data_IF_792703793374
#
_entry.id   IF_792703793374
#
_cell.length_a   1.000
_cell.length_b   1.000
_cell.length_c   1.000
_cell.angle_alpha   90.00
_cell.angle_beta   90.00
_cell.angle_gamma   90.00
#
_symmetry.space_group_name_H-M   'P 1'
#
loop_
_entity.id
_entity.type
_entity.pdbx_description
1 polymer ?
#
# COMPACT_ATOMS: atom_id res chain seq x y z
N UNK A 1 -3.37 14.28 1.83
CA UNK A 1 -1.86 13.83 1.66
C UNK A 1 -1.65 13.03 2.89
N UNK A 2 -1.94 11.70 2.66
CA UNK A 2 -1.52 10.93 3.89
C UNK A 2 0.01 10.46 3.34
N UNK A 3 0.55 10.81 5.06
CA UNK A 3 1.67 10.39 5.51
C UNK A 3 1.94 9.23 5.32
N UNK A 4 2.75 8.48 4.12
CA UNK A 4 3.25 7.49 4.25
C UNK A 4 3.06 6.41 5.43
N UNK A 5 2.78 5.23 5.96
CA UNK A 5 2.48 4.85 6.80
C UNK A 5 3.98 4.07 6.79
N UNK A 6 4.86 4.40 8.16
CA UNK A 6 5.80 3.32 7.78
C UNK A 6 5.68 1.64 8.08
N UNK A 7 6.26 0.80 7.46
CA UNK A 7 6.26 -0.79 6.98
C UNK A 7 5.85 -1.37 8.50
N UNK A 8 6.69 -1.04 9.70
CA UNK A 8 6.56 -1.69 11.31
C UNK A 8 4.96 -1.14 11.40
N UNK A 9 4.23 0.01 11.26
CA UNK A 9 2.87 0.57 11.66
C UNK A 9 2.09 -0.19 10.61
N UNK A 10 1.94 -0.19 9.26
CA UNK A 10 1.32 -0.70 8.48
C UNK A 10 1.31 -2.65 9.33
N UNK A 11 2.45 -3.28 9.14
CA UNK A 11 2.55 -4.59 9.97
C UNK A 11 1.52 -4.12 11.22
N UNK A 12 2.29 -3.35 11.98
CA UNK A 12 0.98 -3.70 13.23
C UNK A 12 -0.92 -3.21 13.12
N UNK A 13 -0.98 -2.45 12.17
CA UNK A 13 -2.40 -1.94 11.73
C UNK A 13 -3.11 -3.56 11.04
N UNK A 14 -2.18 -4.27 10.74
CA UNK A 14 -2.90 -5.48 9.73
C UNK A 14 -2.88 -6.63 10.90
N UNK A 15 -2.42 -6.20 12.04
CA UNK A 15 -2.94 -7.33 13.54
C UNK A 15 -3.97 -6.86 13.61
N UNK A 16 -4.78 -5.70 13.87
CA UNK A 16 -5.51 -5.23 14.14
C UNK A 16 -7.01 -4.77 13.58
N UNK A 17 -6.48 -5.34 12.42
CA UNK A 17 -7.56 -4.74 11.30
C UNK A 17 -8.66 -6.06 11.00
N UNK A 18 -9.59 -6.00 10.60
CA UNK A 18 -11.60 -6.27 10.23
C UNK A 18 -11.15 -7.69 9.77
N UNK A 19 -11.07 -9.00 10.10
CA UNK A 19 -11.00 -10.38 9.95
C UNK A 19 -10.15 -11.10 10.75
N UNK A 20 -9.21 -10.13 11.56
CA UNK A 20 -8.53 -10.67 13.04
C UNK A 20 -9.05 -11.09 14.37
N UNK A 21 -8.72 -12.20 14.50
CA UNK A 21 -8.86 -12.56 15.83
C UNK A 21 -8.65 -11.55 17.02
N UNK A 22 -7.55 -10.78 16.70
CA UNK A 22 -7.27 -9.42 17.81
C UNK A 22 -8.33 -8.59 17.15
N UNK A 23 -8.92 -8.14 16.63
CA UNK A 23 -9.53 -7.13 16.17
C UNK A 23 -11.20 -7.42 16.67
N UNK A 24 -11.49 -8.61 16.60
CA UNK A 24 -12.81 -9.38 17.44
C UNK A 24 -12.48 -9.24 18.75
N UNK A 25 -11.37 -9.23 19.76
CA UNK A 25 -11.48 -9.34 20.41
C UNK A 25 -11.43 -7.70 21.08
N UNK A 26 -10.62 -6.41 20.74
CA UNK A 26 -10.43 -5.84 20.73
C UNK A 26 -11.84 -4.57 20.77
N UNK A 27 -13.12 -5.49 19.65
CA UNK A 27 -14.00 -4.64 19.29
C UNK A 27 -15.10 -4.83 20.57
N UNK A 28 -14.58 -6.42 21.19
CA UNK A 28 -15.74 -6.78 22.41
C UNK A 28 -15.12 -6.23 23.36
N UNK A 29 -13.99 -5.99 24.06
CA UNK A 29 -13.45 -4.98 25.05
C UNK A 29 -14.46 -3.57 25.14
N UNK A 30 -14.34 -3.38 23.69
CA UNK A 30 -15.25 -1.65 22.96
C UNK A 30 -16.68 -1.92 23.24
N UNK A 31 -17.44 -2.88 23.08
CA UNK A 31 -18.60 -2.82 23.03
C UNK A 31 -18.87 -2.95 24.34
N UNK A 32 -18.03 -3.72 25.34
CA UNK A 32 -18.13 -3.80 26.92
C UNK A 32 -18.04 -2.66 27.71
N UNK A 33 -18.12 -1.23 26.92
CA UNK A 33 -17.54 -0.39 27.70
C UNK A 33 -16.13 -0.01 28.58
N UNK A 34 -15.09 -1.08 28.02
CA UNK A 34 -14.11 -1.53 28.52
C UNK A 34 -13.03 -0.94 28.30
N UNK A 35 -11.84 -0.49 29.19
CA UNK A 35 -10.07 -0.39 28.62
C UNK A 35 -9.37 -1.06 28.48
N UNK A 36 -8.47 -1.63 27.45
CA UNK A 36 -7.37 -2.45 27.54
C UNK A 36 -6.01 -1.53 27.31
N UNK A 37 -4.90 -2.59 27.89
CA UNK A 37 -3.85 -1.87 26.97
C UNK A 37 -3.36 -3.63 26.92
N UNK A 38 -2.78 -3.40 25.84
CA UNK A 38 -2.01 -4.78 25.09
C UNK A 38 -0.99 -4.16 24.33
N UNK A 39 0.24 -5.17 24.55
CA UNK A 39 1.24 -5.03 23.68
C UNK A 39 1.33 -6.74 23.01
N UNK A 40 2.20 -6.40 21.89
CA UNK A 40 2.24 -7.67 21.08
C UNK A 40 3.52 -7.69 20.99
N UNK A 41 4.33 -8.62 21.95
CA UNK A 41 4.90 -9.84 22.02
C UNK A 41 5.38 -9.92 23.28
N UNK A 42 6.30 -10.49 23.89
CA UNK A 42 6.29 -11.09 25.11
C UNK A 42 7.93 -11.35 25.38
N UNK A 43 9.16 -10.93 24.38
CA UNK A 43 10.44 -11.07 24.58
C UNK A 43 10.85 -10.12 25.82
N UNK A 44 12.14 -10.66 26.00
CA UNK A 44 13.01 -10.16 27.13
C UNK A 44 12.98 -8.66 27.32
N UNK A 45 12.81 -7.62 27.10
CA UNK A 45 13.09 -5.72 26.46
C UNK A 45 11.56 -5.56 27.45
N UNK A 46 10.03 -6.63 26.98
CA UNK A 46 9.06 -6.48 27.32
C UNK A 46 8.94 -6.74 28.66
N UNK A 47 9.17 -8.07 29.14
CA UNK A 47 9.62 -8.40 30.05
C UNK A 47 9.93 -7.87 31.49
N UNK A 48 11.71 -7.20 30.98
CA UNK A 48 12.07 -6.50 32.39
C UNK A 48 11.44 -4.91 32.70
N UNK A 49 10.42 -4.87 31.21
CA UNK A 49 9.50 -3.34 32.24
C UNK A 49 8.38 -4.02 33.23
N UNK A 50 8.04 -5.07 32.88
CA UNK A 50 6.88 -5.85 33.64
C UNK A 50 6.79 -6.44 34.93
N UNK A 51 6.05 -5.79 36.01
CA UNK A 51 5.93 -5.84 37.09
C UNK A 51 4.51 -6.40 37.37
N UNK A 52 4.48 -7.52 38.33
CA UNK A 52 3.48 -8.09 39.03
C UNK A 52 2.42 -9.05 37.70
N UNK A 53 1.56 -9.23 37.67
CA UNK A 53 0.42 -9.74 36.76
C UNK A 53 0.78 -11.22 37.34
N UNK A 54 0.28 -12.09 36.38
CA UNK A 54 -0.34 -13.84 36.28
C UNK A 54 0.43 -14.02 34.68
N UNK A 55 1.41 -15.14 34.92
CA UNK A 55 1.77 -16.24 33.66
C UNK A 55 0.29 -16.85 33.24
N UNK A 56 0.08 -16.69 31.71
CA UNK A 56 -1.40 -17.69 31.69
C UNK A 56 -0.47 -18.52 30.60
N UNK A 57 -0.04 -18.21 29.49
CA UNK A 57 0.88 -18.96 28.55
C UNK A 57 -0.64 -19.69 27.78
N UNK A 58 -1.79 -19.15 27.62
CA UNK A 58 -2.91 -19.59 26.84
C UNK A 58 -3.22 -19.44 25.73
N UNK A 59 -3.89 -20.61 24.81
CA UNK A 59 -4.19 -19.89 23.58
C UNK A 59 -4.88 -18.49 23.39
N UNK A 60 -4.78 -17.95 22.51
CA UNK A 60 -5.64 -16.38 22.00
C UNK A 60 -6.72 -16.94 21.82
N UNK A 61 -8.07 -16.15 22.56
CA UNK A 61 -9.09 -16.06 21.83
C UNK A 61 -10.08 -14.61 22.31
N UNK A 62 -10.32 -13.99 21.37
CA UNK A 62 -11.49 -12.62 21.62
C UNK A 62 -12.47 -12.94 23.19
N UNK A 63 -13.00 -14.34 23.24
CA UNK A 63 -13.59 -14.19 24.31
C UNK A 63 -12.47 -13.89 25.90
N UNK A 64 -11.34 -14.74 25.70
CA UNK A 64 -10.63 -14.52 26.58
C UNK A 64 -9.51 -13.10 26.91
N UNK A 65 -9.41 -12.27 25.66
CA UNK A 65 -9.02 -10.56 25.76
C UNK A 65 -10.23 -10.13 26.49
N UNK A 66 -11.36 -10.86 26.03
CA UNK A 66 -12.22 -9.63 26.79
C UNK A 66 -12.46 -9.74 28.44
N UNK A 67 -12.40 -10.96 28.60
CA UNK A 67 -12.47 -11.26 29.94
C UNK A 67 -11.50 -10.54 31.55
N UNK A 68 -10.18 -11.14 30.55
CA UNK A 68 -8.99 -10.56 30.75
C UNK A 68 -8.93 -8.60 31.27
N UNK A 69 -9.29 -8.55 30.11
CA UNK A 69 -9.78 -7.22 30.23
C UNK A 69 -10.65 -6.23 31.30
N UNK A 70 -11.01 -7.21 32.03
CA UNK A 70 -12.14 -6.58 33.34
C UNK A 70 -10.98 -6.49 34.09
N UNK A 71 -9.80 -7.28 34.25
CA UNK A 71 -9.13 -6.59 35.17
C UNK A 71 -7.78 -5.46 34.68
N UNK A 72 -7.45 -5.00 35.86
CA UNK A 72 -6.46 -3.56 35.31
C UNK A 72 -5.01 -3.97 34.81
N UNK A 73 -4.54 -2.77 34.74
CA UNK A 73 -3.09 -3.47 33.95
C UNK A 73 -3.16 -3.54 32.38
N UNK A 74 -1.65 -4.52 32.19
CA UNK A 74 -1.66 -4.33 30.44
C UNK A 74 -1.88 -6.04 30.55
N UNK A 75 -2.15 -6.55 28.79
CA UNK A 75 -1.97 -7.61 28.60
C UNK A 75 -1.17 -8.16 27.75
N UNK A 76 -0.28 -8.92 28.02
CA UNK A 76 1.20 -9.69 27.32
C UNK A 76 0.89 -10.71 26.05
N UNK A 77 0.55 -10.21 24.92
CA UNK A 77 0.77 -11.09 23.51
C UNK A 77 1.98 -12.06 23.36
N UNK A 78 2.03 -13.02 22.49
CA UNK A 78 2.88 -13.18 21.61
C UNK A 78 2.72 -12.43 20.33
N UNK A 79 3.90 -12.37 20.11
CA UNK A 79 4.27 -11.39 18.89
C UNK A 79 3.10 -11.47 17.88
N UNK A 80 2.97 -12.22 17.20
CA UNK A 80 1.74 -12.99 16.41
C UNK A 80 0.81 -13.48 16.67
N UNK A 81 0.11 -12.71 18.11
CA UNK A 81 -1.03 -12.60 18.68
C UNK A 81 -1.67 -13.81 18.85
N UNK A 82 -1.15 -15.18 18.47
CA UNK A 82 -1.18 -16.38 18.90
C UNK A 82 -1.93 -17.26 20.20
N UNK A 83 -1.12 -16.67 21.34
CA UNK A 83 -1.68 -16.70 22.58
C UNK A 83 -1.10 -15.35 23.42
N UNK A 84 -1.78 -15.61 24.71
CA UNK A 84 -1.87 -14.42 25.72
C UNK A 84 -0.55 -15.22 26.82
N UNK A 85 0.32 -14.24 26.92
CA UNK A 85 1.47 -14.67 27.70
C UNK A 85 1.23 -14.38 29.28
N UNK A 86 0.73 -13.42 29.55
CA UNK A 86 0.51 -12.16 30.79
C UNK A 86 -0.60 -11.63 30.68
N UNK A 87 -1.31 -11.40 31.95
CA UNK A 87 -2.22 -10.07 32.07
C UNK A 87 -2.36 -9.78 33.65
N UNK A 88 -3.12 -8.48 33.43
CA UNK A 88 -3.10 -7.70 34.89
C UNK A 88 -1.40 -7.24 35.34
N UNK A 89 -0.55 -7.45 34.12
CA UNK A 89 0.87 -6.63 34.17
C UNK A 89 0.53 -5.06 34.73
N UNK A 90 1.37 -4.78 35.57
CA UNK A 90 2.10 -3.05 35.64
C UNK A 90 2.99 -3.15 34.67
N UNK A 91 2.80 -2.26 33.51
CA UNK A 91 4.34 -1.39 32.81
C UNK A 91 5.02 -0.30 33.55
N UNK A 92 6.37 -0.51 33.78
CA UNK A 92 7.29 0.14 34.18
C UNK A 92 8.12 1.15 32.86
N UNK A 93 7.47 1.86 31.90
CA UNK A 93 8.59 2.31 30.94
C UNK A 93 9.46 3.40 31.53
N UNK A 94 10.43 3.61 30.78
CA UNK A 94 11.44 4.75 30.98
C UNK A 94 10.72 6.14 31.34
N UNK A 95 10.52 6.70 32.50
CA UNK A 95 9.99 8.34 32.58
C UNK A 95 10.50 9.21 32.03
N UNK A 96 11.65 9.43 31.32
CA UNK A 96 12.79 9.98 30.73
C UNK A 96 11.82 10.53 29.01
N UNK A 97 10.85 9.34 28.86
CA UNK A 97 11.03 9.40 27.47
C UNK A 97 9.77 10.17 26.95
N UNK A 98 9.51 11.38 26.48
CA UNK A 98 8.95 12.35 26.04
C UNK A 98 7.46 11.57 25.82
N UNK A 99 6.13 12.14 25.97
CA UNK A 99 5.01 11.88 25.51
C UNK A 99 4.04 12.76 25.93
N UNK A 100 3.16 12.64 24.47
CA UNK A 100 2.23 13.80 24.04
C UNK A 100 0.71 13.54 24.54
N UNK A 101 0.45 12.01 25.09
CA UNK A 101 -0.45 11.51 25.38
C UNK A 101 -1.08 11.94 26.66
N UNK A 102 -2.04 12.02 26.71
CA UNK A 102 -3.16 12.28 28.31
C UNK A 102 -3.92 10.70 28.79
N UNK A 103 -3.43 10.95 30.09
CA UNK A 103 -3.86 9.65 30.65
C UNK A 103 -2.67 8.51 30.82
N UNK A 104 -2.64 7.73 32.14
CA UNK A 104 -1.62 7.41 32.17
C UNK A 104 -1.70 6.00 31.33
N UNK A 105 -3.00 5.16 31.34
CA UNK A 105 -2.87 3.97 29.86
C UNK A 105 -2.12 4.55 28.90
N UNK A 106 -2.68 5.68 27.92
CA UNK A 106 -1.92 6.52 26.60
C UNK A 106 -0.44 6.21 26.70
N UNK A 107 -0.58 7.61 28.14
CA UNK A 107 1.34 7.77 28.36
C UNK A 107 2.09 6.24 28.19
N UNK A 108 1.61 5.47 29.32
CA UNK A 108 2.26 4.21 29.32
C UNK A 108 2.27 3.33 27.98
N UNK A 109 0.87 3.33 26.85
CA UNK A 109 1.51 2.69 26.11
C UNK A 109 2.32 3.76 24.74
N UNK A 110 2.40 4.70 24.56
CA UNK A 110 3.56 5.65 24.00
C UNK A 110 4.96 5.55 24.51
N UNK A 111 5.06 5.62 25.78
CA UNK A 111 6.19 5.19 26.15
C UNK A 111 6.96 3.99 25.92
N UNK A 112 5.95 2.17 25.95
CA UNK A 112 6.88 1.31 25.87
C UNK A 112 6.93 1.07 23.92
N UNK A 113 6.49 2.12 23.61
CA UNK A 113 6.44 1.46 21.90
C UNK A 113 7.15 2.70 21.25
N UNK A 114 7.95 3.63 22.23
CA UNK A 114 8.75 4.36 22.05
C UNK A 114 10.49 3.52 22.05
N UNK A 115 10.21 3.28 23.47
CA UNK A 115 11.90 2.58 24.42
C UNK A 115 11.69 1.04 23.74
N UNK A 116 10.96 0.13 23.39
CA UNK A 116 10.54 -0.92 22.53
C UNK A 116 9.81 -1.61 21.79
N UNK A 117 10.64 -1.63 20.68
CA UNK A 117 9.88 -1.60 19.36
C UNK A 117 8.86 -2.73 19.41
N UNK A 118 7.88 -3.26 19.95
CA UNK A 118 7.33 -3.87 20.28
C UNK A 118 5.67 -2.58 19.62
N UNK A 119 4.61 -3.29 18.68
CA UNK A 119 3.21 -3.02 18.88
C UNK A 119 2.66 -2.75 20.06
N UNK A 120 1.92 -1.40 20.47
CA UNK A 120 1.31 -1.42 21.70
C UNK A 120 0.22 -0.89 21.07
N UNK A 121 -1.26 -1.55 21.98
CA UNK A 121 -2.49 -1.51 21.40
C UNK A 121 -3.68 -0.66 23.04
N UNK A 122 -3.86 0.36 22.98
CA UNK A 122 -4.80 1.18 23.70
C UNK A 122 -6.29 1.12 23.48
N UNK A 123 -7.16 1.11 24.13
CA UNK A 123 -8.91 0.83 24.39
C UNK A 123 -8.86 1.98 25.24
N UNK A 124 -9.66 3.09 24.70
CA UNK A 124 -10.12 3.95 25.77
C UNK A 124 -11.80 3.79 25.36
N UNK A 125 -12.18 3.09 26.50
CA UNK A 125 -13.77 3.11 27.57
C UNK A 125 -14.15 4.68 27.02
N UNK A 126 -13.65 5.57 27.10
CA UNK A 126 -14.39 6.75 27.58
C UNK A 126 -14.80 7.31 26.12
N UNK A 127 -13.21 7.29 25.38
CA UNK A 127 -13.73 7.70 24.01
C UNK A 127 -13.92 7.07 22.97
N UNK A 128 -14.56 5.46 23.21
CA UNK A 128 -14.62 4.61 22.18
C UNK A 128 -13.59 4.56 20.95
N UNK A 129 -12.84 4.48 21.72
CA UNK A 129 -11.43 4.14 20.57
C UNK A 129 -10.47 3.38 20.73
N UNK A 130 -10.03 2.57 19.19
CA UNK A 130 -8.92 2.10 19.79
C UNK A 130 -7.58 2.49 19.06
N UNK A 131 -6.61 2.50 19.67
CA UNK A 131 -5.35 3.21 18.94
C UNK A 131 -4.04 2.16 19.51
N UNK A 132 -3.19 2.43 17.93
CA UNK A 132 -2.20 1.68 18.06
C UNK A 132 -0.81 2.71 18.07
N UNK A 133 -0.01 2.39 18.53
CA UNK A 133 1.35 2.90 18.75
C UNK A 133 2.57 2.14 18.38
N UNK A 134 3.42 2.70 17.94
CA UNK A 134 4.67 1.75 16.69
C UNK A 134 5.53 2.75 16.93
N UNK A 135 6.97 3.25 17.48
CA UNK A 135 8.11 3.24 17.41
C UNK A 135 7.20 4.75 17.70
N UNK A 136 7.57 6.64 17.33
CA UNK A 136 7.27 7.32 17.43
C UNK A 136 5.82 7.91 17.05
N UNK A 137 5.33 6.57 16.38
CA UNK A 137 3.89 6.62 15.11
C UNK A 137 3.03 6.46 16.23
N UNK A 138 1.93 6.84 16.12
CA UNK A 138 0.69 6.98 16.84
C UNK A 138 -0.21 7.02 16.18
N UNK A 139 -1.78 5.93 15.72
CA UNK A 139 -2.47 5.63 14.87
C UNK A 139 -3.47 5.34 15.42
N UNK A 140 -5.16 6.21 15.13
CA UNK A 140 -6.36 5.83 15.62
C UNK A 140 -6.82 5.11 14.66
N UNK A 141 -7.25 3.56 15.04
CA UNK A 141 -7.94 2.58 14.09
C UNK A 141 -9.27 3.55 13.75
N UNK A 142 -9.49 3.39 12.74
CA UNK A 142 -10.54 3.85 12.00
C UNK A 142 -12.03 2.96 12.29
N UNK A 143 -13.22 3.22 12.15
CA UNK A 143 -14.42 2.53 12.04
C UNK A 143 -14.20 1.87 10.58
N UNK A 144 -15.08 0.62 10.52
CA UNK A 144 -14.86 -0.01 9.59
C UNK A 144 -15.70 0.65 8.65
N UNK A 145 -16.71 1.06 8.87
CA UNK A 145 -17.89 2.01 8.02
C UNK A 145 -17.10 3.43 7.58
N UNK A 146 -16.37 4.23 8.16
CA UNK A 146 -15.76 5.14 7.81
C UNK A 146 -14.23 4.68 6.74
N UNK A 147 -13.78 3.55 6.95
CA UNK A 147 -12.63 3.40 6.06
C UNK A 147 -14.03 2.69 4.98
N UNK A 148 -14.90 2.45 4.69
CA UNK A 148 -15.15 1.79 3.45
C UNK A 148 -16.14 2.93 2.55
N UNK A 149 -16.72 3.94 3.26
CA UNK A 149 -16.97 5.41 2.67
C UNK A 149 -15.87 6.50 1.86
N UNK A 150 -14.79 6.06 2.56
CA UNK A 150 -13.25 6.72 2.15
C UNK A 150 -12.76 5.96 1.03
N UNK A 151 -12.74 4.35 1.16
CA UNK A 151 -12.57 3.89 0.30
C UNK A 151 -13.42 3.82 -1.12
N UNK A 152 -14.47 3.54 -1.01
CA UNK A 152 -15.70 4.14 -1.80
C UNK A 152 -15.42 5.75 -2.66
N UNK A 153 -15.41 6.65 -2.24
CA UNK A 153 -14.66 8.10 -2.48
C UNK A 153 -13.61 7.63 -3.46
N UNK A 154 -12.44 6.73 -2.87
CA UNK A 154 -11.68 6.91 -3.53
C UNK A 154 -11.25 6.23 -5.24
N UNK A 155 -12.20 5.22 -5.31
CA UNK A 155 -12.61 3.94 -6.20
C UNK A 155 -13.00 4.68 -7.11
N UNK A 156 -14.09 5.91 -7.00
CA UNK A 156 -15.01 6.60 -7.71
C UNK A 156 -13.89 7.56 -8.51
N UNK A 157 -13.24 8.44 -7.32
CA UNK A 157 -12.31 8.92 -8.24
C UNK A 157 -11.07 8.91 -8.71
N UNK A 158 -10.47 7.49 -8.62
CA UNK A 158 -9.62 6.63 -9.63
C UNK A 158 -10.51 6.33 -10.83
N UNK A 159 -11.83 5.53 -11.42
CA UNK A 159 -12.13 5.38 -12.04
C UNK A 159 -12.59 6.63 -13.20
N UNK A 160 -12.42 7.83 -12.59
CA UNK A 160 -12.59 9.04 -13.68
C UNK A 160 -11.75 9.52 -14.09
N UNK A 161 -10.31 8.97 -13.33
CA UNK A 161 -8.88 9.44 -14.02
C UNK A 161 -8.21 8.32 -14.78
N UNK A 162 -9.08 7.23 -14.62
CA UNK A 162 -8.54 5.82 -15.40
C UNK A 162 -9.11 6.62 -16.80
N UNK A 163 -10.70 6.27 -17.18
CA UNK A 163 -11.22 6.71 -17.86
C UNK A 163 -10.86 7.91 -18.78
N UNK A 164 -10.27 9.15 -18.03
CA UNK A 164 -9.45 10.20 -18.47
C UNK A 164 -8.13 9.30 -19.58
N UNK A 165 -7.33 8.78 -18.55
CA UNK A 165 -6.49 8.17 -19.48
C UNK A 165 -6.71 7.67 -20.48
N UNK A 166 -7.81 6.40 -20.52
CA UNK A 166 -8.06 5.84 -21.65
C UNK A 166 -8.46 6.55 -23.21
N UNK A 167 -9.03 7.80 -22.59
CA UNK A 167 -9.04 8.66 -23.67
C UNK A 167 -7.89 9.21 -24.35
N UNK A 168 -7.04 9.90 -23.16
CA UNK A 168 -6.33 10.73 -23.72
C UNK A 168 -4.99 9.73 -24.46
N UNK A 169 -5.01 8.29 -23.81
CA UNK A 169 -4.08 7.76 -24.54
C UNK A 169 -4.37 7.15 -26.07
N UNK A 170 -6.12 6.64 -25.90
CA UNK A 170 -6.66 7.14 -27.38
C UNK A 170 -6.26 7.98 -28.64
N UNK A 171 -6.01 9.09 -27.80
CA UNK A 171 -6.23 10.64 -28.44
C UNK A 171 -4.83 10.45 -28.86
N UNK A 172 -3.66 10.28 -28.28
CA UNK A 172 -2.53 10.10 -28.11
C UNK A 172 -2.15 9.02 -29.35
N UNK A 173 -2.40 8.29 -29.49
CA UNK A 173 -2.13 7.06 -30.55
C UNK A 173 -2.87 8.06 -32.22
N UNK A 174 -3.91 8.44 -31.92
CA UNK A 174 -4.62 9.02 -33.05
C UNK A 174 -3.48 9.67 -33.68
N UNK A 175 -3.01 11.19 -32.96
CA UNK A 175 -1.92 12.33 -33.11
C UNK A 175 -0.39 11.62 -33.80
N UNK A 176 -0.10 10.36 -33.22
CA UNK A 176 0.64 9.59 -33.81
C UNK A 176 0.63 9.19 -35.09
N UNK A 177 -0.54 8.84 -35.33
CA UNK A 177 -0.56 8.35 -36.85
C UNK A 177 -0.75 9.69 -37.81
N UNK A 178 -1.28 10.53 -37.00
CA UNK A 178 -1.19 11.93 -38.13
C UNK A 178 -0.37 12.62 -37.99
N UNK A 179 1.21 12.48 -37.11
CA UNK A 179 2.72 13.23 -37.17
C UNK A 179 1.81 14.28 -36.53
N UNK A 180 0.96 14.32 -35.53
CA UNK A 180 0.59 16.32 -34.92
C UNK A 180 0.98 16.28 -33.67
N UNK A 181 1.38 15.09 -32.82
CA UNK A 181 1.56 15.23 -31.44
C UNK A 181 2.46 16.11 -30.77
N UNK A 182 1.81 16.77 -29.77
CA UNK A 182 2.24 17.91 -28.76
C UNK A 182 3.00 17.58 -27.63
N UNK A 183 3.88 17.97 -27.10
CA UNK A 183 4.45 17.58 -25.47
C UNK A 183 3.15 17.68 -24.59
N UNK A 184 2.31 18.53 -24.97
CA UNK A 184 0.79 18.77 -24.49
C UNK A 184 -0.08 17.77 -24.30
N UNK A 185 -0.08 16.92 -25.06
CA UNK A 185 -0.57 15.69 -24.98
C UNK A 185 -0.04 14.67 -24.16
N UNK A 186 1.28 14.15 -24.39
CA UNK A 186 1.69 13.71 -23.73
C UNK A 186 1.94 13.85 -22.53
N UNK A 187 1.90 14.90 -21.82
CA UNK A 187 1.91 15.21 -20.67
C UNK A 187 0.22 14.84 -20.03
N UNK A 188 -0.42 15.31 -20.61
CA UNK A 188 -1.98 14.91 -20.33
C UNK A 188 -1.97 13.72 -19.61
N UNK A 189 -1.63 12.84 -20.69
CA UNK A 189 -1.47 11.09 -20.49
C UNK A 189 -0.72 10.97 -19.54
N UNK A 190 0.64 11.43 -19.43
CA UNK A 190 1.65 11.17 -18.40
C UNK A 190 0.67 11.33 -16.62
N UNK A 191 -0.04 12.66 -16.43
CA UNK A 191 -0.77 12.94 -15.66
C UNK A 191 -1.85 12.33 -15.27
N UNK A 192 -2.44 12.18 -16.26
CA UNK A 192 -3.60 11.22 -15.84
C UNK A 192 -3.52 9.80 -15.40
N UNK A 193 -2.16 8.95 -15.87
CA UNK A 193 -1.85 7.85 -15.21
C UNK A 193 -1.16 8.03 -14.10
N UNK A 194 -1.02 8.96 -13.59
CA UNK A 194 -0.03 9.05 -12.57
C UNK A 194 -1.01 9.63 -11.19
N UNK A 195 -2.05 10.33 -11.39
CA UNK A 195 -2.94 10.77 -10.30
C UNK A 195 -3.94 8.59 -10.22
N UNK A 196 -3.96 8.20 -11.24
CA UNK A 196 -4.68 6.67 -10.81
C UNK A 196 -3.90 6.08 -9.78
N UNK A 197 -2.09 5.98 -10.00
CA UNK A 197 -1.48 5.20 -9.17
C UNK A 197 -1.08 5.61 -8.22
N UNK A 198 -1.54 7.12 -8.17
CA UNK A 198 -1.26 8.15 -6.69
C UNK A 198 -2.35 7.34 -6.06
N UNK A 199 -3.84 7.54 -6.56
CA UNK A 199 -4.94 7.33 -5.53
C UNK A 199 -5.28 5.84 -5.33
N UNK A 200 -4.50 4.59 -6.06
CA UNK A 200 -4.17 3.58 -5.62
C UNK A 200 -3.71 3.33 -4.68
N UNK A 201 -2.20 4.27 -4.25
CA UNK A 201 -1.43 4.29 -2.84
C UNK A 201 -1.89 4.49 -1.44
N UNK A 202 -3.19 5.61 -1.82
CA UNK A 202 -3.54 6.18 -1.10
C UNK A 202 -5.06 4.76 -0.55
N UNK A 203 -5.50 3.94 -1.44
CA UNK A 203 -6.30 2.70 -1.41
C UNK A 203 -5.48 1.62 -0.54
N UNK A 204 -4.60 1.48 -0.96
CA UNK A 204 -3.87 0.11 -0.23
C UNK A 204 -2.85 1.24 1.15
N UNK A 205 -3.37 1.62 1.50
CA UNK A 205 -3.24 3.16 3.17
C UNK A 205 -4.29 2.16 3.89
N UNK A 206 -5.93 2.27 3.21
CA UNK A 206 -6.82 1.93 3.54
C UNK A 206 -7.17 0.43 3.20
N UNK A 207 -6.78 -0.01 2.42
CA UNK A 207 -6.60 -2.24 2.39
C UNK A 207 -6.19 -2.29 3.98
N UNK A 208 -4.76 -2.26 4.09
CA UNK A 208 -4.32 -2.41 5.42
C UNK A 208 -5.01 -2.77 6.34
N UNK A 209 -5.52 -1.07 6.87
CA UNK A 209 -6.82 -0.80 7.90
C UNK A 209 -8.40 -1.89 7.74
N UNK A 210 -7.99 -2.04 6.34
CA UNK A 210 -9.82 -2.80 6.55
C UNK A 210 -9.85 -4.34 6.52
N UNK A 211 -7.74 -4.93 5.62
CA UNK A 211 -8.02 -6.15 6.19
C UNK A 211 -8.66 -7.36 5.42
N UNK A 212 -9.47 -8.52 5.86
CA UNK A 212 -10.16 -9.18 5.14
C UNK A 212 -11.38 -8.58 4.56
N UNK A 213 -12.30 -7.38 5.33
CA UNK A 213 -13.41 -6.63 4.54
C UNK A 213 -12.66 -5.85 3.46
N UNK A 214 -11.64 -5.84 3.39
CA UNK A 214 -10.84 -5.19 2.29
C UNK A 214 -10.94 -5.68 0.55
N UNK A 215 -11.25 -6.89 0.60
CA UNK A 215 -11.17 -7.76 0.02
C UNK A 215 -11.71 -7.29 -1.63
N UNK A 216 -12.92 -7.32 -1.83
CA UNK A 216 -13.61 -6.57 -2.57
C UNK A 216 -13.20 -5.16 -3.07
N UNK A 217 -12.85 -4.06 -2.19
CA UNK A 217 -12.06 -3.61 -2.87
C UNK A 217 -10.86 -3.33 -3.90
N UNK A 218 -9.92 -4.33 -2.76
CA UNK A 218 -8.63 -4.64 -3.49
C UNK A 218 -8.77 -5.01 -4.86
N UNK A 219 -9.83 -5.89 -5.23
CA UNK A 219 -9.85 -6.64 -6.31
C UNK A 219 -10.58 -5.63 -7.74
N UNK A 220 -11.10 -4.52 -7.04
CA UNK A 220 -11.97 -3.25 -8.28
C UNK A 220 -10.21 -2.67 -8.36
N UNK A 221 -9.63 -1.66 -7.18
CA UNK A 221 -8.21 -0.84 -7.10
C UNK A 221 -7.41 -1.62 -8.52
N UNK A 222 -7.42 -3.31 -7.93
CA UNK A 222 -6.55 -3.42 -9.01
C UNK A 222 -6.65 -4.08 -10.46
N UNK A 223 -8.00 -3.82 -10.99
CA UNK A 223 -8.77 -3.92 -12.09
C UNK A 223 -8.55 -2.39 -12.70
N UNK A 224 -8.50 -1.54 -12.05
CA UNK A 224 -8.23 -0.27 -12.61
C UNK A 224 -6.89 0.14 -12.61
N UNK A 225 -6.16 -0.11 -12.00
CA UNK A 225 -4.64 0.08 -11.76
C UNK A 225 -4.37 -0.95 -13.39
N UNK A 226 -4.77 -2.12 -13.27
CA UNK A 226 -3.90 -2.90 -14.65
C UNK A 226 -3.40 -2.24 -15.91
N UNK A 227 -2.70 -2.52 -16.28
CA UNK A 227 -2.35 -1.85 -17.64
C UNK A 227 -1.30 -0.60 -17.52
N UNK A 228 -1.80 0.58 -16.34
CA UNK A 228 -1.44 1.63 -16.45
C UNK A 228 -0.09 1.88 -16.45
N UNK A 229 0.92 1.44 -15.60
CA UNK A 229 1.92 1.81 -15.31
C UNK A 229 3.15 1.01 -16.33
N UNK A 230 2.83 -0.12 -17.19
CA UNK A 230 3.56 -0.67 -18.23
C UNK A 230 3.36 0.22 -19.71
N UNK A 231 2.05 0.68 -19.52
CA UNK A 231 2.00 1.96 -20.74
C UNK A 231 2.30 2.91 -20.53
N UNK A 232 1.96 3.74 -18.93
CA UNK A 232 2.92 4.74 -18.90
C UNK A 232 4.31 4.99 -19.03
N UNK A 233 4.98 3.81 -19.06
CA UNK A 233 6.44 2.98 -19.39
C UNK A 233 6.39 3.65 -20.69
N UNK A 234 5.61 2.88 -21.56
CA UNK A 234 6.13 3.12 -22.92
C UNK A 234 6.27 4.25 -23.51
N UNK A 235 5.14 5.32 -22.86
CA UNK A 235 4.61 6.24 -23.71
C UNK A 235 6.17 7.35 -23.25
N UNK A 236 6.69 7.39 -22.13
CA UNK A 236 7.60 7.97 -21.40
C UNK A 236 8.60 7.53 -22.21
N UNK A 237 9.27 6.21 -22.64
CA UNK A 237 10.52 5.80 -23.41
C UNK A 237 10.13 6.47 -24.51
N UNK A 238 9.18 6.39 -25.37
CA UNK A 238 9.26 6.81 -26.54
C UNK A 238 9.16 8.39 -26.89
N UNK A 239 8.93 9.29 -25.82
CA UNK A 239 8.78 10.68 -25.92
C UNK A 239 9.82 11.42 -24.82
N UNK A 240 10.60 10.53 -24.06
CA UNK A 240 11.30 11.13 -22.74
C UNK A 240 12.99 10.96 -23.08
N UNK A 241 13.20 9.44 -23.53
CA UNK A 241 14.33 9.36 -23.58
C UNK A 241 14.79 9.73 -25.28
N UNK A 242 15.47 10.92 -24.64
CA UNK A 242 16.19 11.54 -25.91
C UNK A 242 17.19 10.79 -26.73
N UNK A 243 16.97 10.93 -27.72
CA UNK A 243 18.23 10.48 -29.17
C UNK A 243 17.73 8.85 -29.68
N UNK A 244 17.13 8.93 -30.22
CA UNK A 244 17.45 7.99 -31.78
C UNK A 244 16.66 8.71 -32.59
N UNK A 245 17.65 9.63 -33.22
CA UNK A 245 16.83 10.68 -34.25
C UNK A 245 15.37 9.82 -35.13
N UNK A 246 14.72 11.03 -35.33
CA UNK A 246 14.06 11.06 -36.35
C UNK A 246 14.38 10.61 -37.65
N UNK A 247 14.12 9.27 -38.59
CA UNK A 247 14.63 8.80 -39.76
C UNK A 247 13.56 9.74 -40.52
N UNK A 248 14.00 10.98 -41.46
CA UNK A 248 13.70 11.89 -42.63
C UNK A 248 13.07 10.77 -43.90
N UNK A 249 12.14 10.46 -43.76
CA UNK A 249 11.80 9.94 -45.31
C UNK A 249 10.68 8.43 -44.50
N UNK A 250 9.46 8.52 -44.91
CA UNK A 250 8.85 8.71 -45.96
C UNK A 250 8.07 7.56 -47.04
N UNK A 251 7.26 7.42 -46.53
CA UNK A 251 6.68 6.42 -47.82
C UNK A 251 6.97 4.61 -48.85
N UNK A 252 5.55 4.17 -48.38
CA UNK A 252 5.83 3.39 -49.36
C UNK A 252 6.58 1.90 -50.09
N UNK A 253 6.54 0.87 -49.32
CA UNK A 253 5.95 0.25 -50.33
C UNK A 253 4.87 -0.93 -50.20
N UNK A 254 3.69 -0.24 -50.46
CA UNK A 254 2.88 -1.40 -51.36
C UNK A 254 3.04 -1.59 -52.80
N UNK A 255 3.48 -3.23 -53.36
CA UNK A 255 4.00 -3.47 -54.70
C UNK A 255 4.72 -4.61 -54.15
N UNK A 256 3.77 -5.85 -55.04
CA UNK A 256 3.52 -6.56 -55.52
C UNK A 256 4.58 -7.94 -55.81
N UNK A 257 3.76 -9.09 -56.16
CA UNK A 257 4.52 -10.34 -55.73
C UNK A 257 5.62 -10.18 -57.53
N UNK A 258 6.04 -11.79 -57.75
CA UNK A 258 5.43 -12.36 -58.83
C UNK A 258 5.93 -13.84 -58.47
N UNK A 259 4.61 -14.06 -58.86
CA UNK A 259 4.93 -16.27 -59.09
C UNK A 259 5.50 -16.72 -59.28
N UNK A 260 5.61 -17.86 -58.73
CA UNK A 260 5.58 -19.50 -59.47
C UNK A 260 5.88 -20.36 -58.70
N UNK A 261 5.03 -21.39 -58.38
CA UNK A 261 5.16 -22.94 -58.25
C UNK A 261 6.66 -23.90 -58.34
N UNK A 262 6.98 -24.47 -56.80
CA UNK A 262 7.01 -26.00 -57.15
C UNK A 262 6.90 -26.25 -55.81
N UNK A 263 5.85 -27.55 -55.19
CA UNK A 263 6.41 -28.71 -54.76
C UNK A 263 7.02 -29.09 -53.94
N UNK A 264 6.66 -29.54 -52.42
CA UNK A 264 6.82 -30.84 -51.81
C UNK A 264 6.39 -30.93 -50.48
N UNK A 265 4.96 -31.91 -50.30
CA UNK A 265 4.72 -31.97 -48.84
C UNK A 265 5.36 -32.75 -47.77
N UNK A 266 5.55 -32.93 -46.53
CA UNK A 266 4.77 -33.75 -45.44
C UNK A 266 5.32 -32.95 -43.44
N UNK A 267 4.15 -33.05 -43.54
CA UNK A 267 4.61 -32.94 -41.89
C UNK A 267 4.91 -34.40 -41.43
N UNK A 268 5.18 -34.38 -39.90
CA UNK A 268 4.81 -33.64 -38.99
C UNK A 268 6.08 -33.77 -37.68
N UNK A 269 6.15 -32.97 -36.22
CA UNK A 269 6.94 -32.79 -35.25
C UNK A 269 7.02 -33.82 -34.34
N UNK A 270 7.61 -34.35 -33.78
CA UNK A 270 7.68 -33.83 -32.39
C UNK A 270 9.37 -33.19 -31.54
N UNK A 271 8.81 -32.60 -30.53
CA UNK A 271 9.21 -32.42 -28.75
C UNK A 271 10.54 -32.16 -28.62
N UNK A 272 10.95 -31.22 -27.88
CA UNK A 272 11.47 -31.18 -26.49
C UNK A 272 13.11 -30.97 -26.64
N UNK A 273 13.73 -29.76 -26.13
CA UNK A 273 15.29 -29.77 -26.07
C UNK A 273 15.49 -28.92 -25.56
N UNK A 274 15.60 -28.60 -24.30
CA UNK A 274 16.33 -27.59 -23.16
C UNK A 274 17.29 -26.82 -23.97
N UNK A 275 17.51 -25.24 -24.17
CA UNK A 275 18.33 -24.10 -24.11
C UNK A 275 18.09 -23.04 -23.00
N UNK A 276 19.08 -23.14 -21.90
CA UNK A 276 18.39 -21.91 -21.43
C UNK A 276 19.54 -20.68 -21.95
N UNK A 277 18.50 -19.53 -21.81
CA UNK A 277 18.77 -18.15 -22.25
C UNK A 277 19.30 -17.69 -21.58
N UNK A 278 20.23 -16.72 -21.23
CA UNK A 278 20.63 -15.87 -19.95
C UNK A 278 19.88 -14.63 -19.95
N UNK A 279 19.85 -13.65 -19.19
CA UNK A 279 18.89 -12.27 -19.08
C UNK A 279 19.02 -11.48 -20.12
N UNK A 280 18.02 -11.09 -20.78
CA UNK A 280 18.41 -9.82 -21.82
C UNK A 280 18.57 -8.42 -21.17
N UNK A 281 19.59 -7.57 -21.33
CA UNK A 281 20.16 -6.42 -21.25
C UNK A 281 18.90 -5.95 -20.84
N UNK A 282 17.90 -5.14 -19.96
CA UNK A 282 16.79 -4.85 -19.86
C UNK A 282 16.97 -3.55 -18.67
N UNK A 283 17.54 -4.16 -17.48
CA UNK A 283 17.47 -3.08 -16.10
C UNK A 283 17.96 -2.06 -16.26
N UNK A 284 18.72 -0.86 -17.20
CA UNK A 284 19.04 -0.04 -16.91
C UNK A 284 17.37 1.32 -17.38
N UNK A 285 16.87 0.66 -18.29
CA UNK A 285 15.84 1.71 -18.76
C UNK A 285 14.22 1.05 -17.60
N UNK A 286 13.69 -0.07 -17.08
CA UNK A 286 12.96 0.15 -16.38
C UNK A 286 13.66 1.00 -15.08
N UNK A 287 14.69 0.77 -14.73
CA UNK A 287 15.04 1.87 -13.67
C UNK A 287 14.81 3.50 -13.86
N UNK A 288 15.57 3.95 -15.20
CA UNK A 288 14.74 5.58 -15.39
C UNK A 288 12.88 5.94 -15.55
N UNK A 289 12.24 4.92 -15.99
CA UNK A 289 11.30 4.84 -16.02
C UNK A 289 10.60 4.68 -14.63
N UNK A 290 10.88 3.64 -13.88
CA UNK A 290 10.79 3.87 -12.32
C UNK A 290 11.23 5.12 -12.02
N UNK A 291 12.35 6.10 -11.90
CA UNK A 291 12.43 7.13 -11.52
C UNK A 291 12.32 8.15 -12.57
N UNK A 292 11.79 8.17 -13.56
CA UNK A 292 10.18 8.85 -13.79
C UNK A 292 9.18 9.27 -13.15
N UNK A 293 8.86 8.03 -12.71
CA UNK A 293 7.13 8.22 -11.97
C UNK A 293 7.30 8.53 -10.80
N UNK A 294 8.67 7.56 -10.11
CA UNK A 294 9.06 8.47 -8.84
C UNK A 294 9.65 9.78 -8.68
N UNK A 295 10.24 10.62 -9.59
CA UNK A 295 10.36 12.16 -9.67
C UNK A 295 8.69 12.82 -9.73
N UNK A 296 7.93 12.32 -10.28
CA UNK A 296 6.40 12.72 -11.54
C UNK A 296 5.26 12.57 -9.44
N UNK A 297 5.46 11.52 -9.09
CA UNK A 297 4.97 11.55 -7.71
C UNK A 297 5.33 12.01 -6.51
N UNK A 298 6.60 12.64 -6.79
CA UNK A 298 6.94 13.62 -5.55
C UNK A 298 6.60 14.63 -6.04
N UNK A 299 6.27 15.31 -7.03
CA UNK A 299 5.45 16.60 -7.63
C UNK A 299 4.32 16.65 -6.93
N UNK A 300 4.05 18.04 -6.01
CA UNK A 300 2.40 17.94 -5.96
C UNK A 300 1.31 18.20 -6.92
N UNK A 301 0.03 18.00 -6.40
CA UNK A 301 -1.02 18.65 -7.65
C UNK A 301 -1.01 19.45 -8.38
N UNK A 302 -0.56 21.02 -7.62
CA UNK A 302 -0.42 22.04 -8.71
C UNK A 302 0.82 21.92 -9.14
N UNK A 303 1.92 20.97 -8.92
CA UNK A 303 3.13 20.99 -9.86
C UNK A 303 2.84 20.13 -10.58
N UNK A 304 2.14 19.17 -10.52
CA UNK A 304 2.18 18.08 -11.80
C UNK A 304 0.73 19.23 -12.68
N UNK A 305 0.04 20.21 -12.51
CA UNK A 305 -0.56 20.89 -13.35
C UNK A 305 0.18 21.79 -13.99
N UNK A 306 1.45 22.06 -13.82
CA UNK A 306 2.29 23.13 -14.10
C UNK A 306 3.44 21.91 -15.49
N UNK A 307 2.50 22.31 -16.38
CA UNK A 307 3.91 21.73 -18.22
C UNK A 307 4.81 21.97 -18.29
N UNK A 308 5.27 23.01 -17.45
CA UNK A 308 6.84 23.26 -17.03
C UNK A 308 7.94 22.79 -16.42
N UNK A 309 7.07 22.24 -15.32
CA UNK A 309 7.62 21.05 -13.97
C UNK A 309 7.54 20.07 -14.14
N UNK A 310 6.60 19.20 -15.08
CA UNK A 310 6.66 17.70 -15.15
C UNK A 310 7.82 17.99 -16.69
N UNK A 311 7.86 19.05 -17.43
CA UNK A 311 9.16 18.90 -18.70
C UNK A 311 10.30 18.91 -17.53
N UNK A 312 10.44 19.54 -16.61
CA UNK A 312 11.55 19.44 -16.12
C UNK A 312 11.96 17.82 -15.65
N UNK A 313 11.34 17.38 -14.84
CA UNK A 313 11.25 15.79 -14.49
C UNK A 313 11.53 14.93 -15.42
N UNK A 314 10.65 15.53 -17.11
CA UNK A 314 10.29 14.53 -18.19
C UNK A 314 12.06 14.54 -18.60
#
# INVERSE_FOLDING_TARGET
MTTRQSPALSSALAMVAPGTALRDGLDRVLRAGRGALVVLGDGPEVLSISTGGFLLDSEFSPQRLSELAKMDGAIILAKDASRIARANVHLVPDASIPTTETGTRHRTAERVARSIDVPVVSVSAAMSLIAVYRNDQRHMVQPTSWLHARTDQALATMQRFRSRFDVLLTGLSTLEIEDSVSVADVVGVVQAAEMVLRIAEDVDGYLVELGEDGHMVGLQSAELVDGVAPTLELVVRDYCAGDAAPSPGGASRIAAGPSTNSHRAAEPAPAAGKARKAPVKGTARSELANRIVQELSALTPEELGDGRRVAEVL
#
